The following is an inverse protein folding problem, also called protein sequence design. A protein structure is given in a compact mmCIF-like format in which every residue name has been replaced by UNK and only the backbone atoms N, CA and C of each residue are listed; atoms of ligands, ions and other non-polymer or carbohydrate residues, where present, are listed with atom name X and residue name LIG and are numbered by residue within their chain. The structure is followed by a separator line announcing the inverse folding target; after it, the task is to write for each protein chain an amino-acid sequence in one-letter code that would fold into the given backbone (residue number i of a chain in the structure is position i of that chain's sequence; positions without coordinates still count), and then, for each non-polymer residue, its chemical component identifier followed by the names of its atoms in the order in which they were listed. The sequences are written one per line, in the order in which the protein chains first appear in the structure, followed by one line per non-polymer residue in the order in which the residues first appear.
data_IF_685018711596
#
_entry.id   IF_685018711596
#
_cell.length_a   1.000
_cell.length_b   1.000
_cell.length_c   1.000
_cell.angle_alpha   90.00
_cell.angle_beta   90.00
_cell.angle_gamma   90.00
#
_symmetry.space_group_name_H-M   'P 1'
#
loop_
_entity.id
_entity.type
_entity.pdbx_description
1 polymer ?
#
# COMPACT_ATOMS: atom_id res chain seq x y z
N UNK A 1 -6.19 6.68 -14.78
CA UNK A 1 -6.56 5.31 -13.93
C UNK A 1 -5.32 5.10 -12.81
N UNK A 2 -5.87 4.79 -11.72
CA UNK A 2 -5.17 5.14 -10.44
C UNK A 2 -4.70 3.38 -10.04
N UNK A 3 -3.45 3.69 -9.89
CA UNK A 3 -2.44 2.32 -9.46
C UNK A 3 -1.67 2.17 -8.15
N UNK A 4 -2.20 1.18 -6.82
CA UNK A 4 -1.61 0.93 -6.60
C UNK A 4 -0.33 0.12 -6.40
N UNK A 5 0.94 0.53 -6.30
CA UNK A 5 2.21 -0.27 -6.04
C UNK A 5 2.43 -0.83 -4.41
N UNK A 6 2.62 -1.99 -4.38
CA UNK A 6 2.93 -2.75 -3.41
C UNK A 6 4.13 -2.99 -2.74
N UNK A 7 5.13 -2.98 -1.77
CA UNK A 7 6.41 -3.41 -1.83
C UNK A 7 6.67 -4.13 -0.22
N UNK A 8 6.20 -5.29 -0.43
CA UNK A 8 6.06 -5.50 1.13
C UNK A 8 7.44 -6.05 1.77
N UNK A 9 7.91 -5.58 2.89
CA UNK A 9 9.24 -6.08 3.63
C UNK A 9 8.72 -6.89 4.83
N UNK A 10 9.47 -6.83 6.02
CA UNK A 10 9.66 -7.72 6.86
C UNK A 10 9.02 -6.92 8.07
N UNK A 11 9.33 -5.43 8.37
CA UNK A 11 9.28 -4.31 9.27
C UNK A 11 8.33 -3.72 8.57
N UNK A 12 8.09 -3.17 7.16
CA UNK A 12 7.28 -2.70 7.29
C UNK A 12 6.76 -2.83 5.19
N UNK A 13 5.69 -2.43 5.18
CA UNK A 13 5.56 -2.59 3.72
C UNK A 13 5.25 -1.10 3.15
N UNK A 14 5.89 -0.98 2.19
CA UNK A 14 5.76 0.54 1.11
C UNK A 14 4.83 0.17 0.20
N UNK A 15 4.09 1.55 -0.26
CA UNK A 15 2.91 1.60 -0.89
C UNK A 15 3.24 3.02 -1.57
N UNK A 16 3.19 3.05 -3.14
CA UNK A 16 2.74 4.52 -4.14
C UNK A 16 1.19 4.61 -4.60
N UNK A 17 1.10 5.07 -5.18
CA UNK A 17 0.13 5.45 -5.71
C UNK A 17 0.20 6.31 -7.10
N UNK A 18 -0.08 6.21 -8.00
CA UNK A 18 0.17 6.01 -9.41
C UNK A 18 -1.04 6.85 -9.99
N UNK A 19 -1.32 7.91 -10.42
CA UNK A 19 -2.82 8.22 -11.93
C UNK A 19 -1.70 8.33 -13.03
N UNK A 20 -2.39 7.30 -13.99
CA UNK A 20 -1.87 7.20 -15.09
C UNK A 20 -2.89 7.76 -15.90
N UNK A 21 -2.64 8.51 -17.25
CA UNK A 21 -3.43 8.45 -18.31
C UNK A 21 -2.59 8.97 -19.65
N UNK A 22 -3.00 7.83 -20.48
CA UNK A 22 -2.38 7.88 -21.49
C UNK A 22 -0.93 7.20 -21.80
N UNK A 23 -0.14 7.88 -21.63
CA UNK A 23 1.15 7.95 -21.65
C UNK A 23 1.91 8.58 -21.16
N UNK A 24 1.21 9.75 -19.59
CA UNK A 24 1.88 10.00 -18.95
C UNK A 24 1.18 9.08 -17.52
N UNK A 25 2.56 9.19 -16.25
CA UNK A 25 1.72 8.89 -15.03
C UNK A 25 2.27 10.14 -14.32
N UNK A 26 1.41 10.30 -12.98
CA UNK A 26 1.79 11.19 -11.94
C UNK A 26 1.96 10.51 -10.31
N UNK A 27 2.78 10.40 -9.82
CA UNK A 27 3.02 10.14 -8.66
C UNK A 27 1.70 11.05 -7.84
N UNK A 28 0.78 10.64 -6.63
CA UNK A 28 -0.12 10.67 -6.33
C UNK A 28 0.23 10.77 -4.78
N UNK A 29 0.37 9.91 -4.74
CA UNK A 29 1.10 9.67 -2.68
C UNK A 29 1.97 8.59 -2.29
N UNK A 30 2.82 8.35 -1.42
CA UNK A 30 3.38 7.47 -0.84
C UNK A 30 3.59 7.26 0.56
N UNK A 31 3.54 5.96 0.75
CA UNK A 31 4.01 5.79 2.76
C UNK A 31 3.96 4.60 3.03
N UNK A 32 4.25 4.31 4.09
CA UNK A 32 4.51 3.06 5.07
C UNK A 32 3.78 2.08 5.82
N UNK A 33 3.26 1.10 5.58
CA UNK A 33 2.43 0.67 7.06
C UNK A 33 3.68 -0.15 7.54
N UNK A 34 3.57 0.15 8.78
CA UNK A 34 4.25 -0.51 9.89
C UNK A 34 4.19 -1.47 10.31
N UNK A 35 4.58 -2.40 10.65
CA UNK A 35 4.43 -4.03 10.97
C UNK A 35 5.13 -4.17 12.62
N UNK A 36 4.22 -4.70 13.31
CA UNK A 36 4.81 -4.77 14.88
C UNK A 36 5.83 -6.41 14.73
N UNK A 37 6.83 -5.63 15.24
CA UNK A 37 7.99 -6.58 15.29
C UNK A 37 8.10 -7.23 16.44
N UNK A 38 7.29 -7.24 17.37
CA UNK A 38 7.38 -8.00 18.91
C UNK A 38 5.97 -8.98 18.46
N UNK A 39 4.85 -8.73 17.61
CA UNK A 39 4.03 -9.71 17.27
C UNK A 39 4.14 -10.81 17.04
N UNK A 40 3.36 -11.58 17.14
CA UNK A 40 3.20 -13.26 16.60
C UNK A 40 2.58 -12.95 14.70
N UNK A 41 2.95 -13.69 14.00
CA UNK A 41 3.04 -13.53 12.77
C UNK A 41 1.51 -12.83 12.33
N UNK A 42 0.07 -13.94 13.23
CA UNK A 42 -1.26 -13.24 13.06
C UNK A 42 -0.98 -11.86 12.74
N UNK A 43 -0.78 -11.36 14.05
CA UNK A 43 -0.83 -10.07 14.29
C UNK A 43 -0.32 -9.02 13.43
N UNK A 44 0.66 -9.55 12.86
CA UNK A 44 1.80 -8.67 11.89
C UNK A 44 1.09 -8.84 10.21
N UNK A 45 0.08 -9.83 10.13
CA UNK A 45 -0.36 -10.03 8.95
C UNK A 45 -1.55 -9.35 8.90
N UNK A 46 -2.46 -8.99 10.17
CA UNK A 46 -3.55 -8.38 10.51
C UNK A 46 -3.23 -6.34 9.76
N UNK A 47 -1.69 -6.14 10.75
CA UNK A 47 -1.59 -4.97 10.60
C UNK A 47 -1.10 -5.02 9.09
N UNK A 48 -0.81 -5.43 8.24
CA UNK A 48 -0.80 -5.19 6.79
C UNK A 48 -2.13 -5.09 5.93
N UNK A 49 -3.09 -6.36 6.58
CA UNK A 49 -3.90 -6.08 5.56
C UNK A 49 -5.15 -4.82 6.16
N UNK A 50 -5.09 -4.60 7.69
CA UNK A 50 -5.57 -3.53 7.88
C UNK A 50 -5.21 -1.93 7.16
N UNK A 51 -3.68 -2.00 6.95
CA UNK A 51 -2.79 -1.22 6.47
C UNK A 51 -2.99 -1.06 5.02
N UNK A 52 -3.10 -1.96 4.08
CA UNK A 52 -3.19 -2.03 3.03
C UNK A 52 -4.81 -1.52 2.52
N UNK A 53 -6.03 -2.17 3.29
CA UNK A 53 -7.65 -1.77 3.33
C UNK A 53 -7.55 -0.11 3.27
N UNK A 54 -6.48 0.72 4.38
CA UNK A 54 -6.82 1.86 4.42
C UNK A 54 -6.31 2.53 3.23
N UNK A 55 -5.07 2.24 2.67
CA UNK A 55 -4.90 2.55 1.78
C UNK A 55 -6.20 2.71 0.56
N UNK A 56 -6.11 1.32 0.25
CA UNK A 56 -7.31 1.42 -0.49
C UNK A 56 -8.63 2.18 -0.72
N UNK A 57 -9.00 2.32 0.71
CA UNK A 57 -10.07 3.24 1.24
C UNK A 57 -9.90 4.42 0.85
N UNK A 58 -8.58 5.04 1.47
CA UNK A 58 -8.40 6.46 0.99
C UNK A 58 -7.93 7.05 -0.28
N UNK A 59 -7.24 5.84 -1.33
CA UNK A 59 -6.99 6.49 -2.22
C UNK A 59 -7.78 5.68 -3.67
N UNK A 60 -8.75 4.57 -3.57
CA UNK A 60 -9.43 4.02 -4.28
C UNK A 60 -9.10 3.57 -5.48
N UNK A 61 -8.18 3.07 -5.56
CA UNK A 61 -6.82 2.35 -6.44
C UNK A 61 -8.36 2.01 -7.92
N UNK A 62 -7.53 1.89 -9.20
CA UNK A 62 -8.72 1.13 -10.05
C UNK A 62 -8.33 -0.37 -9.92
N UNK A 63 -6.81 -0.36 -9.92
CA UNK A 63 -5.83 -1.82 -9.66
C UNK A 63 -4.61 -1.53 -8.55
N UNK A 64 -4.04 -2.78 -8.40
CA UNK A 64 -2.96 -2.76 -7.89
C UNK A 64 -2.12 -3.96 -8.18
N UNK A 65 -1.08 -3.81 -7.82
CA UNK A 65 0.28 -4.57 -8.15
C UNK A 65 1.29 -4.75 -7.23
#
# INVERSE_FOLDING_TARGET
MRILGIDPGLLRTGFGIVERSGNQARHVAHGVIRIPSNADLSLRLKAVFEGIQTVIREHQPDHSA
#
